data_IF_464641312408
#
_entry.id   IF_464641312408
#
_cell.length_a   1.000
_cell.length_b   1.000
_cell.length_c   1.000
_cell.angle_alpha   90.00
_cell.angle_beta   90.00
_cell.angle_gamma   90.00
#
_symmetry.space_group_name_H-M   'P 1'
#
loop_
_entity.id
_entity.type
_entity.pdbx_description
1 polymer ?
#
# COMPACT_ATOMS: atom_id res chain seq x y z
N UNK A 1 12.22 -6.79 10.45
CA UNK A 1 10.98 -6.11 9.96
C UNK A 1 10.09 -6.38 11.09
N UNK A 2 9.83 -5.99 11.20
CA UNK A 2 8.13 -6.42 12.35
C UNK A 2 6.54 -5.62 11.81
N UNK A 3 6.27 -5.42 10.28
CA UNK A 3 4.93 -5.28 9.35
C UNK A 3 3.86 -5.44 10.62
N UNK A 4 3.01 -4.11 10.47
CA UNK A 4 1.34 -4.42 11.44
C UNK A 4 0.93 -5.12 10.49
N UNK A 5 0.50 -6.25 11.03
CA UNK A 5 -0.94 -7.11 9.84
C UNK A 5 -2.35 -6.64 10.65
N UNK A 6 -3.17 -6.16 9.71
CA UNK A 6 -4.25 -5.84 9.99
C UNK A 6 -5.66 -7.19 10.56
N UNK A 7 -5.52 -7.35 11.73
CA UNK A 7 -5.95 -8.68 11.41
C UNK A 7 -5.42 -9.81 11.15
N UNK A 8 -5.70 -11.16 11.50
CA UNK A 8 -4.72 -12.22 10.21
C UNK A 8 -5.40 -12.02 9.06
N UNK A 9 -5.30 -10.93 8.28
CA UNK A 9 -5.61 -10.96 6.82
C UNK A 9 -4.60 -11.33 5.93
N UNK A 10 -3.33 -11.35 6.46
CA UNK A 10 -2.32 -11.34 5.45
C UNK A 10 -1.92 -10.29 5.08
N UNK A 11 -2.76 -8.85 4.95
CA UNK A 11 -2.14 -7.64 4.92
C UNK A 11 -1.15 -6.97 5.59
N UNK A 12 0.18 -6.66 5.08
CA UNK A 12 1.53 -6.06 6.14
C UNK A 12 1.47 -4.41 5.91
N UNK A 13 1.05 -3.83 6.50
CA UNK A 13 1.50 -2.28 6.69
C UNK A 13 2.78 -1.86 7.22
N UNK A 14 3.70 -1.45 6.53
CA UNK A 14 5.12 -1.15 6.68
C UNK A 14 5.60 -0.19 8.01
N UNK A 15 6.24 -0.61 8.86
CA UNK A 15 6.78 0.27 9.65
C UNK A 15 7.20 1.46 8.84
N UNK A 16 7.86 2.75 10.23
CA UNK A 16 8.21 4.03 9.40
C UNK A 16 10.28 4.00 8.62
N UNK A 17 10.65 3.20 9.25
CA UNK A 17 11.89 2.96 9.22
C UNK A 17 12.46 1.96 7.96
N UNK A 18 11.10 1.19 7.92
CA UNK A 18 11.09 -0.02 6.60
C UNK A 18 10.45 0.63 5.45
N UNK A 19 9.76 1.65 5.44
CA UNK A 19 9.11 2.54 3.97
C UNK A 19 10.17 2.52 3.34
N UNK A 20 11.19 3.39 3.77
CA UNK A 20 12.29 3.97 2.20
C UNK A 20 12.95 2.83 1.85
N UNK A 21 13.27 1.27 2.69
CA UNK A 21 14.26 0.35 1.75
C UNK A 21 13.21 -0.77 1.43
N UNK A 22 11.98 -0.81 1.43
CA UNK A 22 10.63 -1.28 0.67
C UNK A 22 10.23 0.02 -0.73
N UNK A 23 10.32 1.18 -0.74
CA UNK A 23 10.28 1.72 -1.66
C UNK A 23 11.15 2.25 -2.72
N UNK A 24 12.24 1.86 -2.39
CA UNK A 24 13.74 1.45 -2.95
C UNK A 24 13.78 0.05 -3.76
N UNK A 25 13.51 -1.08 -2.83
CA UNK A 25 13.50 -2.48 -3.21
C UNK A 25 12.62 -2.36 -4.60
N UNK A 26 11.70 -1.91 -4.57
CA UNK A 26 10.56 -2.02 -5.53
C UNK A 26 10.68 -0.93 -6.65
N UNK A 27 11.58 0.02 -6.54
CA UNK A 27 11.99 1.23 -7.41
C UNK A 27 10.28 1.90 -8.30
N UNK A 28 9.78 2.58 -6.56
CA UNK A 28 8.80 3.17 -6.41
C UNK A 28 8.32 3.97 -7.44
N UNK A 29 9.24 5.24 -6.96
CA UNK A 29 10.40 6.31 -7.25
C UNK A 29 10.25 6.52 -8.97
N UNK A 30 10.85 5.08 -9.73
CA UNK A 30 10.46 5.40 -10.95
C UNK A 30 9.64 4.64 -11.64
N UNK A 31 9.04 3.69 -11.47
CA UNK A 31 7.62 3.99 -12.26
C UNK A 31 6.38 3.94 -11.67
N UNK A 32 6.15 4.45 -10.67
CA UNK A 32 5.45 5.31 -9.95
C UNK A 32 5.82 6.76 -8.93
N UNK A 33 5.93 7.61 -9.69
CA UNK A 33 6.73 8.54 -9.31
C UNK A 33 5.89 9.66 -8.65
N UNK A 34 4.45 9.72 -8.44
CA UNK A 34 3.43 9.99 -7.73
C UNK A 34 3.08 9.22 -6.28
N UNK A 35 3.66 8.21 -6.09
CA UNK A 35 3.36 7.25 -5.15
C UNK A 35 4.27 7.01 -4.34
N UNK A 36 3.74 6.10 -2.97
CA UNK A 36 4.44 5.55 -1.75
C UNK A 36 3.95 4.71 -1.15
N UNK A 37 4.26 3.48 -1.66
CA UNK A 37 4.23 2.36 -1.11
C UNK A 37 4.12 1.99 0.71
N UNK A 38 3.14 1.94 0.93
CA UNK A 38 3.06 1.66 2.64
C UNK A 38 2.55 0.26 3.33
N UNK A 39 2.13 -0.57 2.45
CA UNK A 39 2.31 -1.82 3.06
C UNK A 39 2.16 -3.29 1.34
N UNK A 40 1.69 -4.38 1.59
CA UNK A 40 1.28 -5.21 0.61
C UNK A 40 0.68 -6.53 1.52
N UNK A 41 -0.17 -7.25 0.35
CA UNK A 41 -0.34 -8.36 0.48
C UNK A 41 -0.17 -9.56 -0.65
N UNK A 42 1.26 -10.26 -0.28
CA UNK A 42 1.58 -11.05 -1.27
C UNK A 42 2.04 -10.21 -2.67
N UNK A 43 2.04 -10.06 -3.41
CA UNK A 43 2.65 -8.71 -4.94
C UNK A 43 1.24 -7.71 -5.41
N UNK A 44 -0.04 -7.88 -4.60
CA UNK A 44 -0.21 -6.74 -4.04
C UNK A 44 -0.11 -5.65 -3.43
N UNK A 45 0.25 -4.37 -4.08
CA UNK A 45 0.72 -3.28 -2.88
C UNK A 45 -0.05 -2.43 -2.80
N UNK A 46 0.21 -1.63 -1.44
CA UNK A 46 -0.90 -0.58 -0.96
C UNK A 46 -0.08 1.05 -0.95
N UNK A 47 -0.69 1.99 -2.03
CA UNK A 47 0.25 3.33 -1.50
C UNK A 47 -0.88 4.46 -1.23
N UNK A 48 0.17 5.80 -1.01
CA UNK A 48 -0.67 6.92 -0.64
C UNK A 48 -0.36 7.38 -1.89
N UNK A 49 -0.65 8.41 -2.58
CA UNK A 49 -0.19 9.66 -3.67
C UNK A 49 0.29 11.07 -2.66
N UNK A 50 1.41 10.98 -3.38
CA UNK A 50 2.02 12.33 -2.98
C UNK A 50 1.57 13.47 -3.15
N UNK A 51 1.49 14.25 -1.81
CA UNK A 51 1.07 15.35 -2.20
C UNK A 51 -0.21 16.30 -2.99
N UNK A 52 -1.38 14.62 -2.38
CA UNK A 52 -2.58 14.86 -2.70
C UNK A 52 -3.78 15.08 -2.58
N UNK A 53 -4.25 13.78 -1.82
CA UNK A 53 -5.54 13.09 -0.77
C UNK A 53 -4.66 12.25 0.17
N UNK A 54 -5.67 11.71 1.25
CA UNK A 54 -5.43 11.06 2.41
C UNK A 54 -6.11 9.30 1.33
N UNK A 55 -6.26 9.14 0.44
CA UNK A 55 -6.58 8.24 -0.16
C UNK A 55 -5.71 6.62 -0.16
N UNK A 56 -6.34 6.01 0.02
CA UNK A 56 -5.29 4.24 -0.64
C UNK A 56 -5.88 3.51 -1.77
N UNK A 57 -4.37 3.33 -2.87
CA UNK A 57 -4.40 2.98 -3.72
C UNK A 57 -3.72 1.61 -3.69
N UNK A 58 -4.00 0.86 -4.32
CA UNK A 58 -3.55 -0.76 -4.63
C UNK A 58 -3.47 -0.67 -5.95
N UNK A 59 -1.79 -1.47 -6.92
CA UNK A 59 -1.96 -2.31 -8.03
C UNK A 59 -0.70 -3.36 -7.44
N UNK A 60 -0.92 -4.40 -8.83
CA UNK A 60 0.39 -5.21 -8.62
C UNK A 60 1.66 -5.03 -8.64
N UNK A 61 2.61 -5.65 -7.94
CA UNK A 61 3.79 -4.89 -7.61
C UNK A 61 4.77 -5.23 -9.18
N UNK A 62 3.94 -6.48 -10.05
CA UNK A 62 4.53 -6.91 -11.59
C UNK A 62 4.01 -5.89 -12.48
N UNK A 63 2.82 -5.11 -11.76
CA UNK A 63 1.65 -4.15 -13.19
C UNK A 63 2.32 -2.24 -12.75
N UNK A 64 3.08 -2.16 -12.14
CA UNK A 64 3.87 -0.97 -12.08
C UNK A 64 4.30 0.13 -12.99
N UNK A 65 4.14 0.98 -13.79
CA UNK A 65 4.37 1.65 -14.25
C UNK A 65 3.25 1.52 -15.91
N UNK A 66 2.33 0.16 -15.76
CA UNK A 66 1.80 -0.38 -17.00
C UNK A 66 0.37 -0.12 -16.75
N UNK A 67 -0.37 -0.51 -15.10
CA UNK A 67 -1.22 -0.45 -15.38
C UNK A 67 -1.55 0.69 -14.28
N UNK A 68 -2.85 1.17 -14.45
CA UNK A 68 -3.36 2.56 -13.32
C UNK A 68 -3.50 1.88 -11.99
N UNK A 69 -3.24 2.53 -11.05
CA UNK A 69 -3.35 2.97 -9.57
C UNK A 69 -5.20 2.87 -8.77
N UNK A 70 -5.39 2.07 -8.51
CA UNK A 70 -6.79 1.41 -8.37
C UNK A 70 -7.22 2.35 -6.93
N UNK A 71 -7.70 3.11 -6.61
CA UNK A 71 -8.46 3.72 -5.27
C UNK A 71 -9.28 2.79 -4.44
N UNK A 72 -8.76 2.20 -3.25
CA UNK A 72 -9.80 1.29 -2.45
C UNK A 72 -9.87 1.62 -1.08
N UNK A 73 -9.69 2.98 -0.90
CA UNK A 73 -10.45 3.74 0.58
C UNK A 73 -9.92 5.22 0.36
N UNK A 74 -11.03 5.98 1.04
CA UNK A 74 -10.51 7.44 1.34
C UNK A 74 -9.71 7.69 2.26
N UNK A 75 -9.29 6.99 3.57
CA UNK A 75 -8.05 7.25 4.47
C UNK A 75 -7.85 5.86 4.91
N UNK A 76 -6.51 6.17 5.57
CA UNK A 76 -6.05 4.24 6.16
C UNK A 76 -6.81 3.43 7.11
N UNK A 77 -7.34 4.44 7.89
CA UNK A 77 -8.73 4.21 9.02
C UNK A 77 -9.76 3.70 8.26
N UNK A 78 -10.11 4.35 7.09
CA UNK A 78 -11.06 3.72 6.18
C UNK A 78 -10.80 2.35 5.41
N UNK A 79 -10.02 2.47 5.13
CA UNK A 79 -9.06 0.99 4.66
C UNK A 79 -8.85 -0.38 5.63
N UNK A 80 -8.34 0.31 7.29
CA UNK A 80 -8.40 -0.95 7.97
C UNK A 80 -9.79 -1.42 8.67
N UNK A 81 -10.43 -0.60 8.49
CA UNK A 81 -12.44 -0.48 9.18
C UNK A 81 -12.85 -1.98 8.21
N UNK A 82 -12.87 -1.43 7.01
CA UNK A 82 -13.01 -2.10 5.70
C UNK A 82 -11.95 -3.84 5.67
N UNK A 83 -10.60 -3.66 5.88
CA UNK A 83 -10.03 -5.06 5.48
C UNK A 83 -10.59 -5.94 7.09
N UNK A 84 -11.22 -5.00 8.38
CA UNK A 84 -11.53 -5.98 9.68
C UNK A 84 -13.10 -6.47 9.18
N UNK A 85 -13.70 -5.62 8.70
CA UNK A 85 -15.37 -5.81 8.60
C UNK A 85 -15.48 -6.91 7.57
N UNK A 86 -14.36 -7.38 6.43
CA UNK A 86 -14.54 -8.43 5.47
C UNK A 86 -14.25 -9.32 5.83
N UNK A 87 -13.44 -9.22 7.33
CA UNK A 87 -13.73 -10.57 8.28
C UNK A 87 -14.83 -11.49 8.93
N UNK A 88 -16.05 -10.49 9.04
CA UNK A 88 -16.91 -10.39 10.36
C UNK A 88 -17.70 -11.13 9.14
#
# INVERSE_FOLDING_TARGET
>A
MDPYEIGDSGICLYAKEDLLERNETYQIEVDEPDFFMIGQEGDLAYFIKKNADDCIYENDLGALGSLEMQKVAATVYDFIDKVLEERL
#
